data_IF_381943665396
#
_entry.id   IF_381943665396
#
_cell.length_a   1.000
_cell.length_b   1.000
_cell.length_c   1.000
_cell.angle_alpha   90.00
_cell.angle_beta   90.00
_cell.angle_gamma   90.00
#
_symmetry.space_group_name_H-M   'P 1'
#
loop_
_entity.id
_entity.type
_entity.pdbx_description
1 polymer ?
#
# COMPACT_ATOMS: atom_id res chain seq x y z
N UNK A 1 25.51 39.33 5.92
CA UNK A 1 25.33 37.97 4.87
C UNK A 1 26.08 36.75 4.64
N UNK A 2 25.08 35.75 4.53
CA UNK A 2 24.89 34.39 5.30
C UNK A 2 25.88 33.73 3.77
N UNK A 3 26.45 32.42 3.89
CA UNK A 3 27.54 31.26 3.04
C UNK A 3 26.33 29.99 2.87
N UNK A 4 25.80 29.83 2.15
CA UNK A 4 25.05 28.54 1.71
C UNK A 4 25.85 27.10 1.30
N UNK A 5 26.35 26.08 1.09
CA UNK A 5 27.30 25.14 0.81
C UNK A 5 26.29 23.74 0.17
N UNK A 6 26.07 23.84 -0.93
CA UNK A 6 25.51 22.71 -1.49
C UNK A 6 26.19 21.78 -2.60
N UNK A 7 25.66 20.68 -2.48
CA UNK A 7 26.03 19.47 -2.51
C UNK A 7 24.76 18.85 -3.60
N UNK A 8 25.57 17.79 -4.74
CA UNK A 8 24.49 17.17 -5.70
C UNK A 8 24.69 15.66 -5.06
N UNK A 9 23.66 14.62 -4.72
CA UNK A 9 23.54 13.82 -4.51
C UNK A 9 22.45 12.71 -5.11
N UNK A 10 22.64 11.30 -5.64
CA UNK A 10 21.72 10.76 -5.70
C UNK A 10 20.79 10.14 -4.31
N UNK A 11 19.41 10.13 -4.48
CA UNK A 11 18.60 10.04 -3.34
C UNK A 11 18.29 8.82 -3.44
N UNK A 12 18.00 8.30 -1.99
CA UNK A 12 17.86 6.74 -1.62
C UNK A 12 16.91 6.49 -2.49
N UNK A 13 16.79 4.99 -2.80
CA UNK A 13 15.73 4.47 -3.97
C UNK A 13 15.61 3.20 -3.92
N UNK A 14 14.46 2.65 -4.34
CA UNK A 14 14.18 1.00 -4.10
C UNK A 14 13.86 0.66 -5.60
N UNK A 15 15.06 -0.42 -6.52
CA UNK A 15 14.66 -0.63 -8.17
C UNK A 15 15.42 -1.73 -8.14
N UNK A 16 14.52 -2.56 -8.90
CA UNK A 16 15.04 -4.07 -9.12
C UNK A 16 14.97 -4.97 -8.29
N UNK A 17 14.52 -4.95 -7.03
CA UNK A 17 13.88 -5.28 -5.95
C UNK A 17 15.49 -5.32 -4.94
N UNK A 18 16.33 -4.42 -4.99
CA UNK A 18 17.46 -3.52 -4.56
C UNK A 18 17.28 -2.21 -4.02
N UNK A 19 18.22 -2.20 -2.61
CA UNK A 19 17.61 -0.81 -2.03
C UNK A 19 19.21 -0.77 -2.09
N UNK A 20 18.91 1.31 -2.55
CA UNK A 20 20.49 2.18 -2.81
C UNK A 20 20.25 3.47 -1.65
N UNK A 21 21.30 3.25 -0.96
CA UNK A 21 21.53 4.74 0.10
C UNK A 21 21.91 6.16 -0.67
N UNK A 22 21.38 6.86 -0.36
CA UNK A 22 21.86 7.95 -0.51
C UNK A 22 23.05 8.17 -0.74
N UNK A 23 23.74 8.96 -1.62
CA UNK A 23 25.18 8.38 -2.28
C UNK A 23 25.50 10.16 -2.61
N UNK A 24 26.72 10.86 -2.20
CA UNK A 24 27.41 12.06 -2.69
C UNK A 24 27.68 11.80 -4.37
N UNK A 25 27.64 12.91 -5.01
CA UNK A 25 27.97 12.68 -6.32
C UNK A 25 29.44 12.96 -6.71
N UNK A 26 29.44 12.29 -7.26
CA UNK A 26 31.43 12.77 -7.56
C UNK A 26 31.78 14.17 -8.19
N UNK A 27 32.51 14.49 -7.97
CA UNK A 27 33.87 15.93 -7.80
C UNK A 27 33.72 16.60 -9.46
N UNK A 28 34.12 15.32 -10.34
CA UNK A 28 34.18 15.59 -11.61
C UNK A 28 32.53 15.16 -12.40
N UNK A 29 32.71 16.75 -13.58
CA UNK A 29 31.27 16.07 -14.49
C UNK A 29 31.40 14.60 -14.93
N UNK A 30 32.20 13.96 -14.95
CA UNK A 30 32.36 12.46 -15.82
C UNK A 30 32.05 11.40 -14.55
N UNK A 31 32.25 11.74 -13.60
CA UNK A 31 32.56 10.64 -12.16
C UNK A 31 31.30 9.41 -12.37
N UNK A 32 32.00 8.58 -12.10
CA UNK A 32 30.35 7.58 -12.15
C UNK A 32 31.43 6.62 -10.42
N UNK A 33 30.02 7.12 -9.17
CA UNK A 33 30.70 6.93 -8.34
C UNK A 33 29.78 5.57 -7.92
N UNK A 34 30.37 4.19 -8.34
CA UNK A 34 29.60 2.94 -7.92
C UNK A 34 29.34 2.42 -6.28
N UNK A 35 27.96 2.07 -6.73
CA UNK A 35 27.22 2.24 -5.22
C UNK A 35 26.50 0.50 -5.37
N UNK A 36 26.54 -0.63 -4.40
CA UNK A 36 26.49 -1.70 -4.53
C UNK A 36 25.20 -1.69 -3.57
N UNK A 37 24.03 -2.15 -4.16
CA UNK A 37 22.97 -2.70 -3.24
C UNK A 37 22.41 -3.65 -2.69
N UNK A 38 21.42 -3.20 -1.85
CA UNK A 38 21.22 -4.76 -1.01
C UNK A 38 19.55 -5.04 -1.46
N UNK A 39 19.39 -6.59 -1.36
CA UNK A 39 18.27 -6.86 -1.75
C UNK A 39 17.10 -6.29 -0.64
N UNK A 40 16.37 -6.34 -1.05
CA UNK A 40 14.91 -6.07 -0.18
C UNK A 40 14.52 -6.91 0.68
N UNK A 41 13.66 -6.76 1.54
CA UNK A 41 13.59 -7.78 2.10
C UNK A 41 12.07 -9.22 1.34
N UNK A 42 12.64 -10.72 1.76
CA UNK A 42 12.40 -11.45 1.26
C UNK A 42 12.55 -11.79 -0.57
N UNK A 43 13.59 -11.31 -0.72
CA UNK A 43 14.43 -11.44 -1.62
C UNK A 43 15.89 -11.64 -2.11
N UNK A 44 16.43 -12.33 -3.00
CA UNK A 44 17.59 -12.86 -3.06
C UNK A 44 18.16 -12.27 -4.73
N UNK A 45 19.79 -12.27 -4.58
CA UNK A 45 20.22 -11.94 -5.18
C UNK A 45 20.07 -12.59 -6.64
N UNK A 46 20.02 -11.74 -8.16
CA UNK A 46 19.97 -12.39 -9.02
C UNK A 46 21.85 -13.65 -9.28
N UNK A 47 22.22 -14.35 -9.59
CA UNK A 47 23.18 -14.64 -9.63
C UNK A 47 24.39 -14.67 -9.08
N UNK A 48 24.04 -14.46 -7.12
CA UNK A 48 24.92 -14.88 -6.66
C UNK A 48 25.49 -13.34 -6.36
N UNK A 49 25.41 -12.42 -7.47
CA UNK A 49 26.28 -10.97 -6.83
C UNK A 49 25.79 -9.94 -6.44
N UNK A 50 26.00 -9.00 -5.59
CA UNK A 50 25.18 -7.96 -5.22
C UNK A 50 24.48 -6.67 -6.34
N UNK A 51 23.27 -6.41 -6.25
CA UNK A 51 22.95 -5.44 -7.53
C UNK A 51 23.89 -4.22 -7.51
N UNK A 52 24.16 -3.71 -8.71
CA UNK A 52 24.81 -2.42 -8.28
C UNK A 52 24.71 -1.42 -9.22
N UNK A 53 24.58 0.09 -8.79
CA UNK A 53 24.47 1.26 -9.59
C UNK A 53 25.09 2.00 -9.49
N UNK A 54 25.74 2.94 -10.25
CA UNK A 54 26.25 4.28 -10.51
C UNK A 54 25.34 5.42 -10.53
N UNK A 55 26.15 6.42 -9.55
CA UNK A 55 25.50 7.53 -9.39
C UNK A 55 26.36 8.54 -10.50
N UNK A 56 25.95 9.52 -11.19
CA UNK A 56 27.09 10.88 -11.78
C UNK A 56 27.15 11.93 -10.90
N UNK A 57 27.67 12.48 -11.42
CA UNK A 57 27.94 14.24 -11.05
C UNK A 57 26.54 14.83 -10.95
N UNK A 58 25.63 14.95 -11.75
CA UNK A 58 24.44 15.11 -12.02
C UNK A 58 23.27 14.80 -10.35
N UNK A 59 23.80 13.89 -10.33
CA UNK A 59 23.05 12.99 -8.74
C UNK A 59 21.82 12.35 -9.46
N UNK A 60 22.42 11.87 -10.35
CA UNK A 60 20.67 10.76 -10.79
C UNK A 60 21.47 9.29 -11.28
N UNK A 61 20.89 8.70 -10.89
CA UNK A 61 21.14 7.03 -11.06
C UNK A 61 21.16 6.28 -12.37
N UNK A 62 22.50 5.74 -12.73
CA UNK A 62 22.39 5.44 -13.85
C UNK A 62 21.77 3.41 -13.93
N UNK A 63 21.91 3.30 -14.94
CA UNK A 63 21.41 2.00 -15.65
C UNK A 63 21.91 0.69 -14.80
N UNK A 64 21.27 -0.07 -13.72
CA UNK A 64 21.63 -1.19 -12.84
C UNK A 64 22.22 -2.12 -13.61
N UNK A 65 23.39 -3.02 -12.76
CA UNK A 65 24.03 -4.01 -13.06
C UNK A 65 23.51 -4.85 -12.27
N UNK A 66 22.90 -6.40 -12.92
CA UNK A 66 21.77 -7.02 -11.82
C UNK A 66 20.86 -6.65 -10.83
N UNK A 67 20.43 -7.74 -10.14
CA UNK A 67 18.83 -7.42 -9.42
C UNK A 67 18.86 -7.92 -8.13
N UNK A 68 17.77 -7.94 -7.85
CA UNK A 68 17.02 -9.65 -6.89
C UNK A 68 16.07 -9.84 -7.16
N UNK A 69 15.55 -11.09 -7.03
CA UNK A 69 14.60 -11.78 -7.48
C UNK A 69 13.81 -12.12 -5.95
N UNK A 70 12.19 -12.01 -6.34
CA UNK A 70 11.36 -12.17 -4.40
C UNK A 70 11.62 -14.43 -4.38
N UNK A 71 11.98 -14.18 -3.30
CA UNK A 71 11.73 -15.34 -3.02
C UNK A 71 10.37 -16.15 -2.94
N UNK A 72 10.45 -17.52 -2.78
CA UNK A 72 8.93 -18.57 -2.99
C UNK A 72 8.24 -18.10 -1.99
N UNK A 73 6.96 -17.85 -2.53
CA UNK A 73 5.66 -16.91 -1.66
C UNK A 73 5.81 -15.73 -1.60
N UNK A 74 6.31 -14.72 -2.78
CA UNK A 74 6.37 -13.59 -2.77
C UNK A 74 6.41 -13.15 -4.29
N UNK A 75 5.91 -12.10 -4.36
CA UNK A 75 6.00 -11.26 -5.87
C UNK A 75 6.00 -9.55 -5.39
N UNK A 76 6.73 -9.39 -6.61
CA UNK A 76 7.43 -8.01 -7.23
C UNK A 76 6.32 -6.94 -7.00
N UNK A 77 5.69 -6.19 -6.16
CA UNK A 77 4.83 -5.22 -6.30
C UNK A 77 5.11 -4.26 -7.78
N UNK A 78 4.05 -3.34 -7.68
CA UNK A 78 4.14 -2.89 -9.43
C UNK A 78 5.54 -2.72 -9.47
N UNK A 79 5.59 -1.60 -8.38
CA UNK A 79 6.74 -0.91 -9.08
C UNK A 79 8.58 -1.45 -8.53
N UNK A 80 8.49 -2.98 -8.53
CA UNK A 80 9.72 -3.73 -7.85
C UNK A 80 10.65 -3.02 -6.77
N UNK A 81 9.71 -2.18 -6.00
CA UNK A 81 10.54 -1.79 -5.14
C UNK A 81 10.79 -2.63 -4.09
N UNK A 82 9.57 -3.48 -3.53
CA UNK A 82 9.40 -4.55 -2.25
C UNK A 82 8.83 -5.72 -2.94
N UNK A 83 9.15 -6.90 -2.47
CA UNK A 83 8.49 -8.50 -3.04
C UNK A 83 7.65 -8.81 -1.59
N UNK A 84 6.35 -8.71 -1.66
CA UNK A 84 5.01 -8.75 -1.00
C UNK A 84 4.73 -10.49 -1.11
N UNK A 85 4.08 -10.95 0.29
CA UNK A 85 3.69 -12.11 -0.17
C UNK A 85 2.89 -12.47 -1.18
N UNK A 86 2.93 -13.36 -2.03
CA UNK A 86 1.41 -13.64 -2.25
C UNK A 86 0.35 -14.23 -1.53
N UNK A 87 -0.61 -13.84 -1.27
CA UNK A 87 -1.79 -14.02 -0.84
C UNK A 87 -2.37 -15.21 -1.30
N UNK A 88 -1.40 -15.88 -1.25
CA UNK A 88 -1.96 -17.79 -2.22
C UNK A 88 -3.44 -17.69 -1.09
N UNK A 89 -4.51 -18.02 -2.02
CA UNK A 89 -5.68 -18.72 -1.48
C UNK A 89 -5.83 -19.94 -0.63
N UNK A 90 -4.44 -20.15 0.44
CA UNK A 90 -4.48 -20.92 1.81
C UNK A 90 -5.53 -20.54 2.82
N UNK A 91 -5.90 -19.07 2.66
CA UNK A 91 -6.87 -18.91 3.83
C UNK A 91 -8.12 -19.59 3.22
N UNK A 92 -8.63 -19.06 2.29
CA UNK A 92 -9.65 -20.49 1.86
C UNK A 92 -10.45 -21.76 2.27
N UNK A 93 -8.91 -22.59 2.26
CA UNK A 93 -8.97 -23.64 2.83
C UNK A 93 -9.31 -24.30 4.03
N UNK A 94 -9.03 -23.41 5.15
CA UNK A 94 -9.19 -23.57 6.36
C UNK A 94 -10.68 -22.80 6.61
N UNK A 95 -11.54 -22.46 6.07
CA UNK A 95 -12.82 -22.22 6.18
C UNK A 95 -13.56 -23.26 5.34
N UNK A 96 -13.86 -24.59 5.51
CA UNK A 96 -14.68 -25.71 5.08
C UNK A 96 -15.83 -24.60 5.08
N UNK A 97 -16.84 -23.99 3.78
CA UNK A 97 -17.82 -23.89 3.53
C UNK A 97 -17.71 -23.75 1.83
N UNK A 98 -18.71 -25.09 1.97
CA UNK A 98 -18.80 -25.58 0.33
C UNK A 98 -19.92 -24.43 0.02
N UNK A 99 -19.86 -23.72 -1.17
CA UNK A 99 -20.83 -22.65 -1.75
C UNK A 99 -21.40 -24.22 -2.63
N UNK A 100 -22.93 -24.05 -2.35
CA UNK A 100 -23.72 -24.47 -3.30
C UNK A 100 -23.87 -23.85 -5.01
N UNK A 101 -23.89 -24.69 -5.75
CA UNK A 101 -24.64 -23.91 -7.61
C UNK A 101 -25.78 -23.43 -7.06
N UNK A 102 -26.60 -22.77 -7.44
CA UNK A 102 -27.04 -22.43 -9.22
C UNK A 102 -26.90 -20.93 -9.84
N UNK A 103 -27.35 -20.90 -11.12
CA UNK A 103 -27.00 -21.73 -12.46
C UNK A 103 -26.34 -20.52 -13.56
N UNK A 104 -26.27 -21.19 -14.30
CA UNK A 104 -25.78 -20.01 -15.66
C UNK A 104 -26.52 -19.03 -16.05
N UNK A 105 -26.01 -17.90 -16.54
CA UNK A 105 -25.59 -17.67 -18.08
C UNK A 105 -25.19 -15.66 -18.38
N UNK A 106 -24.76 -15.22 -19.21
CA UNK A 106 -23.68 -16.20 -20.37
C UNK A 106 -22.83 -14.49 -20.79
N UNK A 107 -22.02 -14.93 -21.92
CA UNK A 107 -20.79 -14.59 -22.98
C UNK A 107 -20.82 -13.08 -23.18
N UNK A 108 -19.36 -12.60 -22.66
CA UNK A 108 -18.71 -11.22 -23.46
C UNK A 108 -19.53 -9.73 -23.51
N UNK A 109 -18.74 -8.98 -23.76
CA UNK A 109 -17.63 -8.73 -24.36
C UNK A 109 -16.49 -7.69 -23.38
N UNK A 110 -15.41 -8.08 -24.24
CA UNK A 110 -13.75 -6.68 -23.75
C UNK A 110 -14.26 -5.77 -23.71
N UNK A 111 -13.91 -5.28 -22.05
CA UNK A 111 -13.22 -3.97 -21.63
C UNK A 111 -12.29 -3.43 -22.05
N UNK A 112 -12.35 -2.14 -22.55
CA UNK A 112 -11.20 -1.21 -23.18
C UNK A 112 -10.20 -1.03 -21.94
N UNK A 113 -9.30 -0.38 -21.26
CA UNK A 113 -8.81 -0.01 -20.30
C UNK A 113 -9.31 1.88 -20.10
N UNK A 114 -9.24 2.53 -19.13
CA UNK A 114 -9.63 3.88 -18.86
C UNK A 114 -8.75 4.57 -18.70
N UNK A 115 -8.89 5.33 -18.97
CA UNK A 115 -8.08 7.12 -19.29
C UNK A 115 -7.77 6.98 -18.25
N UNK A 116 -5.96 7.92 -18.43
CA UNK A 116 -5.74 8.08 -17.25
C UNK A 116 -5.88 9.46 -16.47
N UNK A 117 -6.81 9.02 -15.20
CA UNK A 117 -7.09 10.24 -14.26
C UNK A 117 -5.73 11.25 -13.59
N UNK A 118 -6.08 12.09 -13.17
CA UNK A 118 -4.67 13.14 -12.67
C UNK A 118 -3.55 12.40 -11.56
N UNK A 119 -2.58 13.14 -11.59
CA UNK A 119 -1.64 12.79 -10.45
C UNK A 119 -2.24 13.45 -9.49
N UNK A 120 -2.17 12.65 -8.38
CA UNK A 120 -3.08 12.77 -6.92
C UNK A 120 -1.93 11.96 -5.98
N UNK A 121 -1.79 12.74 -5.15
CA UNK A 121 -1.10 11.87 -3.86
C UNK A 121 -1.97 10.82 -3.50
N UNK A 122 -1.56 9.55 -3.61
CA UNK A 122 -2.19 8.69 -2.77
C UNK A 122 -1.75 8.09 -1.64
N UNK A 123 -2.36 8.82 -0.58
CA UNK A 123 -2.52 8.29 0.74
C UNK A 123 -2.90 6.74 0.60
N UNK A 124 -1.97 6.16 1.59
CA UNK A 124 -2.54 4.65 2.49
C UNK A 124 -3.40 5.01 3.22
N UNK A 125 -4.32 3.73 2.98
CA UNK A 125 -5.44 3.53 4.35
C UNK A 125 -4.54 3.73 5.61
N UNK A 126 -5.21 3.78 6.46
CA UNK A 126 -4.81 4.55 7.77
C UNK A 126 -3.93 2.68 8.48
N UNK A 127 -3.18 2.79 9.17
CA UNK A 127 -3.11 1.88 10.51
C UNK A 127 -4.53 1.36 10.89
N UNK A 128 -3.81 -0.09 11.09
CA UNK A 128 -4.96 -1.21 12.62
C UNK A 128 -5.11 0.03 13.97
N UNK A 129 -6.49 0.85 13.93
CA UNK A 129 -6.76 1.10 15.48
C UNK A 129 -7.44 0.28 16.45
N UNK A 130 -6.47 0.51 17.56
CA UNK A 130 -7.35 -0.94 18.73
C UNK A 130 -8.20 0.01 19.85
N UNK A 131 -8.35 1.08 19.23
CA UNK A 131 -9.02 2.27 20.60
C UNK A 131 -8.39 2.73 21.49
N UNK A 132 -7.11 3.34 21.37
CA UNK A 132 -6.34 3.88 22.56
C UNK A 132 -6.62 5.06 22.34
N UNK A 133 -6.69 5.86 23.34
CA UNK A 133 -7.00 7.19 23.49
C UNK A 133 -5.84 8.14 23.09
N UNK A 134 -4.48 7.96 23.12
CA UNK A 134 -3.50 8.38 22.50
C UNK A 134 -2.92 8.92 21.30
N UNK A 135 -3.72 7.85 20.63
CA UNK A 135 -3.26 7.28 19.20
C UNK A 135 -4.99 8.24 18.26
N UNK A 136 -6.13 8.33 18.69
CA UNK A 136 -7.07 9.01 18.38
C UNK A 136 -6.79 10.15 17.68
N UNK A 137 -6.62 10.90 17.70
CA UNK A 137 -6.33 11.84 16.78
C UNK A 137 -5.63 12.20 15.45
N UNK A 138 -4.66 11.02 15.77
CA UNK A 138 -3.80 11.02 14.71
C UNK A 138 -4.36 9.73 13.74
N UNK A 139 -5.28 9.25 14.38
CA UNK A 139 -5.65 7.91 13.32
C UNK A 139 -6.72 8.48 12.37
N UNK A 140 -7.81 9.41 13.34
CA UNK A 140 -8.75 10.21 12.59
C UNK A 140 -8.31 11.44 11.53
N UNK A 141 -6.83 11.86 11.77
CA UNK A 141 -6.56 12.73 10.50
C UNK A 141 -6.14 12.21 9.55
N UNK A 142 -5.51 11.06 9.86
CA UNK A 142 -5.00 10.42 8.85
C UNK A 142 -5.88 9.36 7.53
N UNK A 143 -7.23 9.46 8.12
CA UNK A 143 -8.08 8.81 7.72
C UNK A 143 -9.07 9.77 6.67
N UNK A 144 -9.15 10.74 7.67
CA UNK A 144 -9.66 11.87 6.91
C UNK A 144 -8.93 12.55 5.57
N UNK A 145 -7.38 12.52 5.66
CA UNK A 145 -5.88 12.95 4.36
C UNK A 145 -6.90 11.58 3.78
N UNK A 146 -6.81 10.59 3.65
CA UNK A 146 -7.11 9.07 3.14
C UNK A 146 -8.45 9.29 2.18
N UNK A 147 -9.24 9.60 3.15
CA UNK A 147 -10.80 10.06 2.18
C UNK A 147 -10.61 11.03 1.41
N UNK A 148 -9.75 12.13 1.59
CA UNK A 148 -9.88 13.20 0.63
C UNK A 148 -9.09 13.37 -0.79
N UNK A 149 -8.26 11.54 -0.68
CA UNK A 149 -7.55 11.09 -1.85
C UNK A 149 -8.53 10.58 -2.95
N UNK A 150 -9.63 10.35 -2.28
CA UNK A 150 -10.63 9.16 -3.03
C UNK A 150 -10.96 10.17 -4.10
N UNK A 151 -11.51 9.52 -4.98
CA UNK A 151 -12.19 10.53 -6.32
C UNK A 151 -12.79 8.90 -7.00
N UNK A 152 -14.01 9.14 -7.21
CA UNK A 152 -15.29 10.23 -6.65
C UNK A 152 -15.15 10.41 -5.33
N UNK A 153 -15.78 11.48 -4.65
CA UNK A 153 -15.64 11.42 -3.11
C UNK A 153 -16.52 10.26 -2.83
N UNK A 154 -16.08 9.61 -1.69
CA UNK A 154 -16.55 8.55 -1.33
C UNK A 154 -18.20 8.53 -0.66
N UNK A 155 -19.12 8.16 -0.92
CA UNK A 155 -20.10 8.22 0.22
C UNK A 155 -20.22 7.88 1.52
N UNK A 156 -21.37 8.38 2.18
CA UNK A 156 -20.86 7.99 3.54
C UNK A 156 -20.80 6.26 3.91
N UNK A 157 -21.67 5.56 3.77
CA UNK A 157 -21.24 4.24 3.99
C UNK A 157 -20.00 3.51 3.58
N UNK A 158 -19.25 4.41 2.36
CA UNK A 158 -18.10 4.09 1.74
C UNK A 158 -16.69 4.50 2.90
N UNK A 159 -16.85 5.92 3.21
CA UNK A 159 -16.34 6.16 4.89
C UNK A 159 -15.98 5.58 5.79
N UNK A 160 -17.68 5.52 6.25
CA UNK A 160 -17.60 4.36 6.97
C UNK A 160 -17.23 3.04 6.68
N UNK A 161 -17.06 2.20 5.43
CA UNK A 161 -16.94 1.31 5.50
C UNK A 161 -15.14 1.22 5.82
N UNK A 162 -14.58 2.15 5.57
CA UNK A 162 -13.32 2.39 5.26
C UNK A 162 -12.39 2.64 7.04
N UNK A 163 -13.39 3.38 7.20
CA UNK A 163 -12.94 3.71 9.10
C UNK A 163 -13.38 2.11 9.55
N UNK A 164 -14.30 1.35 9.26
CA UNK A 164 -14.54 0.09 10.45
C UNK A 164 -12.73 -1.33 9.58
N UNK A 165 -13.04 -0.81 8.69
CA UNK A 165 -12.08 -1.36 7.77
C UNK A 165 -10.59 -1.37 8.36
N UNK A 166 -10.39 -0.12 9.28
CA UNK A 166 -9.49 0.32 10.06
C UNK A 166 -9.36 -0.27 11.56
N UNK A 167 -10.70 -0.80 12.04
CA UNK A 167 -10.39 -0.87 13.44
C UNK A 167 -9.88 -2.10 13.80
N UNK A 168 -9.53 -2.53 15.05
CA UNK A 168 -8.96 -3.70 15.52
C UNK A 168 -9.64 -3.76 17.07
N UNK A 169 -8.83 -4.80 17.76
CA UNK A 169 -9.57 -5.33 19.05
C UNK A 169 -10.33 -4.24 19.64
N UNK A 170 -10.57 -3.87 20.61
CA UNK A 170 -11.50 -2.99 21.23
C UNK A 170 -12.47 -2.85 20.61
N UNK A 171 -11.95 -2.04 19.84
CA UNK A 171 -12.39 -0.55 18.53
C UNK A 171 -12.85 -1.48 17.90
N UNK A 172 -12.58 -2.99 17.34
CA UNK A 172 -13.47 -3.09 16.26
C UNK A 172 -14.79 -4.14 17.17
N UNK A 173 -14.63 -4.53 18.30
CA UNK A 173 -15.95 -5.21 18.84
C UNK A 173 -16.76 -3.87 19.32
N UNK A 174 -16.85 -2.71 19.61
CA UNK A 174 -17.51 -2.21 20.12
C UNK A 174 -17.95 -1.31 18.62
N UNK A 175 -17.28 -1.13 17.82
CA UNK A 175 -17.94 -0.70 16.12
C UNK A 175 -19.06 -1.95 15.72
N UNK A 176 -18.53 -3.07 15.70
CA UNK A 176 -19.34 -4.19 15.56
C UNK A 176 -21.18 -4.36 16.61
N UNK A 177 -20.86 -4.08 17.55
CA UNK A 177 -21.87 -3.95 18.55
C UNK A 177 -22.87 -2.98 18.30
N UNK A 178 -22.19 -1.62 18.24
CA UNK A 178 -23.34 -0.63 17.59
C UNK A 178 -23.97 -0.91 16.14
N UNK A 179 -23.15 -1.25 15.20
CA UNK A 179 -23.51 -1.60 14.05
C UNK A 179 -24.66 -2.95 13.67
N UNK A 180 -24.18 -3.47 14.95
CA UNK A 180 -25.55 -4.41 15.10
C UNK A 180 -26.83 -4.41 15.56
N UNK A 181 -26.96 -3.44 16.58
CA UNK A 181 -27.80 -2.91 17.63
C UNK A 181 -28.46 -1.89 16.66
N UNK A 182 -28.24 -1.71 15.39
CA UNK A 182 -29.19 -0.53 14.20
C UNK A 182 -30.39 -0.96 13.34
N UNK A 183 -30.04 -2.71 13.41
CA UNK A 183 -30.94 -3.35 12.65
C UNK A 183 -32.41 -3.83 14.02
N UNK A 184 -31.85 -3.70 15.29
CA UNK A 184 -32.99 -4.28 16.25
C UNK A 184 -33.79 -3.21 16.47
N UNK A 185 -33.05 -1.91 16.46
CA UNK A 185 -33.95 -0.80 16.88
C UNK A 185 -34.90 -0.28 15.58
N UNK A 186 -34.30 -0.64 14.48
CA UNK A 186 -35.48 -0.46 13.52
C UNK A 186 -36.80 -1.40 13.71
N UNK A 187 -36.37 -2.55 14.28
CA UNK A 187 -37.72 -3.28 14.38
C UNK A 187 -38.67 -3.27 15.08
N UNK A 188 -38.08 -2.15 16.75
CA UNK A 188 -38.73 -2.07 17.57
C UNK A 188 -39.33 -0.80 17.06
N UNK A 189 -39.30 0.19 16.43
CA UNK A 189 -39.67 1.40 15.64
C UNK A 189 -40.91 0.49 14.78
N UNK A 190 -41.17 -0.34 14.08
CA UNK A 190 -42.30 -1.39 13.38
C UNK A 190 -43.12 -1.25 14.30
N UNK A 191 -43.06 -1.81 15.65
CA UNK A 191 -43.94 -2.53 16.55
C UNK A 191 -45.01 -0.79 17.18
N UNK A 192 -44.09 0.22 17.33
CA UNK A 192 -45.14 1.38 17.71
C UNK A 192 -45.70 2.27 16.83
N UNK A 193 -45.69 1.62 15.76
CA UNK A 193 -46.44 2.01 14.59
C UNK A 193 -47.80 1.45 14.39
N UNK A 194 -48.19 0.04 15.09
CA UNK A 194 -49.31 -0.77 15.12
C UNK A 194 -49.82 -1.07 16.33
N UNK A 195 -50.44 0.03 17.37
CA UNK A 195 -51.13 0.68 18.71
C UNK A 195 -52.22 1.50 18.23
#
# INVERSE_FOLDING_TARGET
MGVSIFYRRCPATNRYLASYPATPSGAEPTSLVPVSGTCVPHSQAQGGSAPRMHCNAEGEWMVPVGGCICEEGYEPNQNRSACLALQTMERWERRGVTPASPPAQPVSPSFTPPSPGPSGIRLALPREFDGTEAGCQGFLLQLELYLATVYPAPSGRESVAALVSCLSGKALEWANTVWGEEEEVLDHFKDVSST
#
